data_IF_635433679645
#
_entry.id   IF_635433679645
#
_cell.length_a   1.000
_cell.length_b   1.000
_cell.length_c   1.000
_cell.angle_alpha   90.00
_cell.angle_beta   90.00
_cell.angle_gamma   90.00
#
_symmetry.space_group_name_H-M   'P 1'
#
loop_
_entity.id
_entity.type
_entity.pdbx_description
1 polymer ?
#
# COMPACT_ATOMS: atom_id res chain seq x y z
N UNK A 1 -25.62 -2.54 9.52
CA UNK A 1 -25.09 -2.60 8.16
C UNK A 1 -23.45 -3.08 8.55
N UNK A 2 -23.20 -4.50 7.97
CA UNK A 2 -21.91 -5.27 8.27
C UNK A 2 -20.74 -4.07 7.18
N UNK A 3 -19.66 -4.64 8.17
CA UNK A 3 -18.85 -4.07 7.27
C UNK A 3 -18.18 -4.36 5.91
N UNK A 4 -18.70 -5.58 5.71
CA UNK A 4 -18.49 -5.56 4.17
C UNK A 4 -19.54 -5.07 3.10
N UNK A 5 -21.03 -4.83 3.51
CA UNK A 5 -21.73 -4.13 3.20
C UNK A 5 -21.49 -2.58 3.29
N UNK A 6 -20.76 -1.91 3.91
CA UNK A 6 -19.81 -0.71 3.60
C UNK A 6 -19.27 -0.37 2.70
N UNK A 7 -18.15 -1.79 2.61
CA UNK A 7 -17.24 -1.74 1.34
C UNK A 7 -17.95 -1.64 0.03
N UNK A 8 -19.13 -3.11 0.35
CA UNK A 8 -19.57 -3.00 -0.95
C UNK A 8 -20.23 -1.47 -1.73
N UNK A 9 -20.79 -0.34 -0.78
CA UNK A 9 -21.57 0.32 -0.92
C UNK A 9 -20.84 1.74 -1.44
N UNK A 10 -19.27 1.13 -0.64
CA UNK A 10 -18.43 2.95 -0.60
C UNK A 10 -17.40 2.36 -2.10
N UNK A 11 -17.31 1.20 -2.37
CA UNK A 11 -16.16 1.11 -3.36
C UNK A 11 -15.09 1.80 -2.99
N UNK A 12 -14.47 1.79 -1.63
CA UNK A 12 -12.92 2.03 -1.41
C UNK A 12 -11.95 1.79 -2.64
N UNK A 13 -10.98 3.41 -2.94
CA UNK A 13 -10.12 2.81 -3.53
C UNK A 13 -8.79 2.48 -2.83
N UNK A 14 -7.92 1.55 -2.71
CA UNK A 14 -6.91 1.14 -2.13
C UNK A 14 -5.67 1.31 -2.90
N UNK A 15 -4.93 1.92 -2.55
CA UNK A 15 -3.64 2.20 -3.48
C UNK A 15 -2.38 0.88 -2.55
N UNK A 16 -1.93 -0.06 -3.47
CA UNK A 16 -1.16 -1.07 -2.72
C UNK A 16 0.37 -0.77 -3.42
N UNK A 17 1.10 -0.56 -2.19
CA UNK A 17 2.77 -0.90 -3.03
C UNK A 17 2.87 -1.84 -2.44
N UNK A 18 2.64 -3.35 -2.98
CA UNK A 18 3.00 -4.74 -2.50
C UNK A 18 4.10 -5.32 -3.65
N UNK A 19 4.52 -6.50 -2.43
CA UNK A 19 5.71 -7.06 -3.12
C UNK A 19 5.07 -7.65 -4.41
N UNK A 20 6.39 -7.83 -5.79
CA UNK A 20 6.45 -8.63 -6.75
C UNK A 20 5.39 -9.95 -6.67
N UNK A 21 5.52 -10.88 -5.50
CA UNK A 21 4.84 -11.97 -5.64
C UNK A 21 3.40 -11.78 -5.99
N UNK A 22 2.97 -11.44 -5.10
CA UNK A 22 1.44 -12.14 -4.69
C UNK A 22 0.12 -10.40 -5.35
N UNK A 23 0.99 -9.70 -6.13
CA UNK A 23 0.22 -8.34 -6.32
C UNK A 23 -1.42 -8.56 -7.21
N UNK A 24 -1.70 -9.98 -7.86
CA UNK A 24 -2.32 -10.00 -9.03
C UNK A 24 -3.41 -10.92 -7.87
N UNK A 25 -3.22 -11.50 -6.69
CA UNK A 25 -4.36 -12.26 -5.93
C UNK A 25 -4.74 -11.32 -4.82
N UNK A 26 -3.86 -10.42 -4.73
CA UNK A 26 -4.30 -8.80 -3.70
C UNK A 26 -5.17 -8.36 -4.52
N UNK A 27 -5.09 -8.07 -5.66
CA UNK A 27 -6.07 -7.41 -6.21
C UNK A 27 -7.24 -7.67 -6.45
N UNK A 28 -7.57 -9.49 -6.79
CA UNK A 28 -8.50 -10.10 -6.84
C UNK A 28 -9.27 -10.35 -6.12
N UNK A 29 -9.13 -10.10 -4.58
CA UNK A 29 -9.30 -10.41 -3.00
C UNK A 29 -10.26 -8.88 -2.69
N UNK A 30 -9.29 -7.89 -2.86
CA UNK A 30 -10.00 -6.45 -2.76
C UNK A 30 -10.97 -6.09 -3.53
N UNK A 31 -11.04 -6.76 -5.38
CA UNK A 31 -12.14 -6.38 -5.75
C UNK A 31 -13.16 -7.37 -5.50
N UNK A 32 -12.96 -8.53 -5.14
CA UNK A 32 -14.18 -9.20 -4.85
C UNK A 32 -14.68 -9.26 -3.28
N UNK A 33 -14.55 -8.48 -2.56
CA UNK A 33 -14.85 -7.56 -1.48
C UNK A 33 -15.74 -6.58 -2.16
N UNK A 34 -15.68 -6.28 -3.18
CA UNK A 34 -15.90 -4.85 -3.44
C UNK A 34 -15.55 -3.68 -3.57
N UNK A 35 -14.11 -3.75 -3.44
CA UNK A 35 -13.02 -2.43 -3.26
C UNK A 35 -12.71 -2.25 -4.61
N UNK A 36 -11.78 -1.01 -4.80
CA UNK A 36 -11.18 -1.30 -5.90
C UNK A 36 -10.02 -1.10 -5.63
N UNK A 37 -9.18 -2.11 -6.35
CA UNK A 37 -7.43 -2.06 -6.25
C UNK A 37 -6.43 -1.27 -7.14
N UNK A 38 -5.97 -0.28 -6.73
CA UNK A 38 -5.16 0.14 -7.71
C UNK A 38 -3.31 0.14 -7.05
N UNK A 39 -2.80 -0.27 -7.94
CA UNK A 39 -1.05 -0.84 -7.71
C UNK A 39 -0.27 0.37 -8.36
N UNK A 40 0.99 0.50 -8.22
CA UNK A 40 1.94 1.29 -9.33
C UNK A 40 3.30 0.80 -8.28
N UNK A 41 4.19 1.11 -9.66
CA UNK A 41 5.70 1.05 -9.54
C UNK A 41 6.66 2.48 -9.49
N UNK A 42 6.04 3.40 -10.38
CA UNK A 42 6.28 4.58 -10.61
C UNK A 42 6.18 5.64 -9.69
N UNK A 43 7.08 6.31 -9.33
CA UNK A 43 6.71 7.36 -8.45
C UNK A 43 6.98 8.75 -8.94
N UNK A 44 6.65 8.78 -10.02
CA UNK A 44 6.05 10.38 -10.51
C UNK A 44 4.86 10.44 -10.70
N UNK A 45 4.23 9.68 -10.34
CA UNK A 45 2.16 9.46 -10.53
C UNK A 45 1.94 9.45 -8.80
N UNK A 46 2.95 8.64 -8.00
CA UNK A 46 2.64 8.23 -6.57
C UNK A 46 1.64 9.55 -5.66
N UNK A 47 1.80 10.80 -6.32
CA UNK A 47 1.00 12.10 -5.14
C UNK A 47 -0.19 11.69 -5.92
N UNK A 48 -0.57 11.92 -7.10
CA UNK A 48 -1.92 11.92 -7.52
C UNK A 48 -2.64 10.78 -6.87
N UNK A 49 -2.12 9.48 -7.19
CA UNK A 49 -3.07 7.81 -6.75
C UNK A 49 -3.03 8.10 -5.12
N UNK A 50 -1.76 8.12 -4.45
CA UNK A 50 -2.28 8.65 -2.52
C UNK A 50 -3.57 9.66 -2.81
N UNK A 51 -3.55 10.55 -3.69
CA UNK A 51 -4.73 11.80 -3.04
C UNK A 51 -5.94 10.77 -3.71
N UNK A 52 -6.22 10.28 -4.64
CA UNK A 52 -7.58 10.04 -4.80
C UNK A 52 -7.81 8.83 -4.25
N UNK A 53 -6.70 7.67 -3.56
CA UNK A 53 -6.86 6.70 -2.99
C UNK A 53 -7.44 6.82 -1.27
N UNK A 54 -8.22 5.87 -0.75
CA UNK A 54 -8.94 5.95 0.72
C UNK A 54 -7.91 5.60 1.71
N UNK A 55 -7.66 4.37 1.20
CA UNK A 55 -6.10 4.05 2.21
C UNK A 55 -4.79 3.26 1.36
N UNK A 56 -4.02 3.52 1.67
CA UNK A 56 -2.62 3.58 1.21
C UNK A 56 -2.22 1.71 2.14
N UNK A 57 -1.60 0.86 1.10
CA UNK A 57 -1.12 -0.20 2.51
C UNK A 57 0.54 -0.47 0.86
N UNK A 58 1.39 -0.47 2.21
CA UNK A 58 2.64 -1.02 2.19
C UNK A 58 3.65 -2.34 2.74
N UNK A 59 3.44 -3.40 1.46
CA UNK A 59 3.80 -4.90 1.91
C UNK A 59 5.19 -4.52 1.54
N UNK A 60 6.31 -5.01 2.07
CA UNK A 60 7.67 -4.82 2.15
C UNK A 60 8.27 -5.97 1.66
N UNK A 61 7.52 -6.80 1.40
CA UNK A 61 8.04 -8.21 1.29
C UNK A 61 9.12 -8.76 0.37
N UNK A 62 9.09 -8.10 -1.12
CA UNK A 62 10.16 -7.55 -1.93
C UNK A 62 10.52 -6.92 -1.69
N UNK A 63 10.52 -5.58 -1.14
CA UNK A 63 11.81 -4.53 -1.32
C UNK A 63 13.27 -4.64 -1.04
N UNK A 64 13.50 -3.61 -2.02
CA UNK A 64 14.89 -3.66 -2.25
C UNK A 64 15.65 -2.26 -2.21
N UNK A 65 16.71 -1.73 -1.61
CA UNK A 65 17.15 -0.30 -2.09
C UNK A 65 16.86 0.67 -3.00
N UNK A 66 16.87 -0.11 -4.06
CA UNK A 66 16.39 0.69 -5.37
C UNK A 66 14.74 0.90 -5.52
N UNK A 67 14.20 0.47 -4.82
CA UNK A 67 12.66 0.40 -4.66
C UNK A 67 12.11 1.30 -3.70
N UNK A 68 13.28 1.65 -2.63
CA UNK A 68 12.83 1.55 -1.35
C UNK A 68 12.03 3.76 -1.62
N UNK A 69 12.60 4.16 -2.15
CA UNK A 69 12.31 5.53 -2.35
C UNK A 69 10.79 5.83 -2.70
N UNK A 70 10.23 4.84 -3.38
CA UNK A 70 8.72 4.98 -3.85
C UNK A 70 7.51 4.86 -2.43
N UNK A 71 8.63 3.48 -1.43
CA UNK A 71 7.46 3.25 -0.61
C UNK A 71 8.08 4.24 0.38
N UNK A 72 9.12 5.36 0.95
CA UNK A 72 9.22 5.96 1.71
C UNK A 72 8.57 7.30 1.14
N UNK A 73 8.56 7.51 -0.04
CA UNK A 73 7.39 8.92 -0.55
C UNK A 73 5.96 8.33 -0.58
N UNK A 74 5.58 7.36 -0.36
CA UNK A 74 4.63 6.47 -0.49
C UNK A 74 3.73 7.19 0.97
N UNK A 75 4.31 6.64 2.47
CA UNK A 75 4.32 7.11 3.53
C UNK A 75 4.66 7.96 4.04
N UNK A 76 5.23 9.15 2.98
CA UNK A 76 5.57 10.32 3.52
C UNK A 76 3.93 11.06 3.19
N UNK A 77 3.40 11.06 1.56
CA UNK A 77 2.18 11.33 1.36
C UNK A 77 0.87 10.91 1.60
N UNK A 78 1.24 9.58 2.34
CA UNK A 78 -0.31 9.17 2.75
C UNK A 78 -0.43 10.02 4.11
N UNK A 79 1.07 10.21 4.96
CA UNK A 79 0.99 10.96 6.19
C UNK A 79 0.24 12.47 5.98
N UNK A 80 0.76 13.06 4.97
CA UNK A 80 0.32 14.58 4.96
C UNK A 80 -0.68 14.64 4.31
N UNK A 81 -1.48 14.01 3.16
CA UNK A 81 -2.44 13.52 2.83
C UNK A 81 -3.26 12.67 4.22
N UNK A 82 -3.41 12.54 5.02
CA UNK A 82 -3.86 11.91 6.55
C UNK A 82 -4.84 10.63 5.94
N UNK A 83 -3.67 10.03 5.19
CA UNK A 83 -4.99 8.98 4.19
C UNK A 83 -4.33 7.82 5.27
N UNK A 84 -5.28 6.75 5.48
CA UNK A 84 -5.07 5.95 6.35
C UNK A 84 -3.84 4.98 5.58
N UNK A 85 -2.60 4.71 6.66
CA UNK A 85 -1.59 4.05 6.13
C UNK A 85 -1.43 2.52 6.95
N UNK A 86 -1.35 1.60 6.29
CA UNK A 86 -1.31 0.12 6.41
C UNK A 86 -0.07 -0.12 6.39
N UNK A 87 0.96 -0.70 6.94
CA UNK A 87 1.80 -0.88 7.01
C UNK A 87 2.12 -2.50 7.18
N UNK A 88 2.65 -3.32 6.19
CA UNK A 88 3.01 -4.93 6.27
C UNK A 88 4.42 -5.14 6.30
N UNK A 89 4.68 -5.05 7.69
CA UNK A 89 6.33 -5.57 7.35
C UNK A 89 6.92 -7.15 7.44
N UNK A 90 6.19 -7.78 6.35
CA UNK A 90 6.70 -9.18 5.94
C UNK A 90 7.98 -9.43 6.17
N UNK A 91 8.53 -10.37 7.25
CA UNK A 91 9.68 -10.72 7.39
C UNK A 91 11.10 -9.64 8.28
N UNK A 92 10.19 -8.89 8.78
CA UNK A 92 10.94 -7.76 9.66
C UNK A 92 12.06 -8.31 10.52
N UNK A 93 12.33 -9.35 10.90
CA UNK A 93 13.31 -10.11 11.68
C UNK A 93 14.22 -10.42 10.61
N UNK A 94 14.51 -10.23 9.80
CA UNK A 94 15.76 -9.83 8.48
C UNK A 94 16.49 -8.75 8.97
N UNK A 95 17.14 -8.58 9.16
CA UNK A 95 18.30 -6.99 9.65
C UNK A 95 18.06 -6.28 8.54
N UNK A 96 17.85 -6.14 7.35
CA UNK A 96 17.90 -5.71 6.42
C UNK A 96 16.49 -5.03 5.63
N UNK A 97 15.36 -5.96 6.64
CA UNK A 97 13.66 -5.11 6.34
C UNK A 97 13.49 -4.82 7.81
N UNK A 98 14.45 -5.03 9.05
CA UNK A 98 14.06 -4.32 10.13
C UNK A 98 14.74 -2.72 10.03
N UNK A 99 15.81 -2.93 9.13
CA UNK A 99 16.49 -1.35 8.95
C UNK A 99 15.62 -0.46 7.82
N UNK A 100 15.01 -1.00 6.75
CA UNK A 100 13.85 -0.73 6.22
C UNK A 100 12.94 0.10 7.38
N UNK A 101 12.22 -0.70 8.25
CA UNK A 101 10.35 -0.08 8.36
C UNK A 101 11.50 0.79 9.12
N UNK A 102 12.60 0.80 10.04
CA UNK A 102 12.77 1.87 10.76
C UNK A 102 13.32 3.25 9.83
N UNK A 103 13.65 3.05 8.78
CA UNK A 103 13.35 4.00 7.85
C UNK A 103 12.16 4.86 6.92
N UNK A 104 11.23 4.05 7.09
CA UNK A 104 10.16 4.06 6.65
C UNK A 104 8.90 5.47 7.71
N UNK A 105 9.81 5.00 8.74
CA UNK A 105 8.96 6.01 10.17
C UNK A 105 9.58 7.54 10.14
#
# INVERSE_FOLDING_TARGET
MSILGKIQRTQPLILNLANFVTPQRVADVISFIGASPLMTSEIAELESLVEISDAVVVNIGTISESTYPLFLEACRLANQKAKPLILDPVAVNVPFRASIVKRLS
#
